data_IF_475352490178
#
_entry.id   IF_475352490178
#
_cell.length_a   1.000
_cell.length_b   1.000
_cell.length_c   1.000
_cell.angle_alpha   90.00
_cell.angle_beta   90.00
_cell.angle_gamma   90.00
#
_symmetry.space_group_name_H-M   'P 1'
#
loop_
_entity.id
_entity.type
_entity.pdbx_description
1 polymer ?
#
# COMPACT_ATOMS: atom_id res chain seq x y z
N UNK A 1 13.02 19.89 -6.64
CA UNK A 1 14.54 19.38 -6.15
C UNK A 1 12.88 18.89 -4.98
N UNK A 2 12.57 17.95 -4.15
CA UNK A 2 12.00 17.32 -2.90
C UNK A 2 12.43 18.53 -1.61
N UNK A 3 11.63 18.70 -0.63
CA UNK A 3 12.39 19.44 0.60
C UNK A 3 12.10 18.47 1.57
N UNK A 4 12.59 16.75 1.12
CA UNK A 4 12.25 16.00 1.82
C UNK A 4 12.31 14.71 1.16
N UNK A 5 12.04 13.61 2.28
CA UNK A 5 12.55 12.22 1.14
C UNK A 5 11.38 11.60 0.78
N UNK A 6 11.46 11.00 -0.39
CA UNK A 6 10.63 10.34 -1.38
C UNK A 6 10.83 9.01 -0.56
N UNK A 7 9.72 7.98 -0.63
CA UNK A 7 9.38 6.67 0.10
C UNK A 7 8.65 5.61 -1.40
N UNK A 8 8.62 6.47 -2.15
CA UNK A 8 7.54 5.92 -3.26
C UNK A 8 7.47 6.47 -4.97
N UNK A 9 8.26 5.72 -5.61
CA UNK A 9 7.87 6.17 -7.18
C UNK A 9 7.51 5.19 -7.29
N UNK A 10 6.22 5.39 -8.73
CA UNK A 10 6.09 4.33 -9.50
C UNK A 10 5.41 5.00 -10.92
N UNK A 11 5.87 4.51 -11.91
CA UNK A 11 5.35 5.19 -13.18
C UNK A 11 4.27 4.50 -13.74
N UNK A 12 3.45 5.00 -14.14
CA UNK A 12 2.74 4.50 -15.37
C UNK A 12 2.88 5.76 -16.89
N UNK A 13 2.86 5.15 -18.09
CA UNK A 13 2.88 5.97 -19.21
C UNK A 13 3.92 7.00 -19.20
N UNK A 14 3.10 8.02 -19.38
CA UNK A 14 4.09 9.45 -19.28
C UNK A 14 3.98 9.96 -17.85
N UNK A 15 3.50 9.73 -17.03
CA UNK A 15 3.00 10.00 -15.43
C UNK A 15 4.15 9.15 -14.35
N UNK A 16 4.84 10.17 -13.93
CA UNK A 16 5.72 9.75 -12.30
C UNK A 16 4.85 10.08 -11.22
N UNK A 17 4.53 9.10 -10.11
CA UNK A 17 4.01 9.34 -8.87
C UNK A 17 4.89 9.00 -7.74
N UNK A 18 4.97 10.09 -7.14
CA UNK A 18 5.64 10.40 -5.92
C UNK A 18 4.96 10.47 -4.81
N UNK A 19 5.40 9.88 -3.84
CA UNK A 19 4.61 9.73 -2.14
C UNK A 19 6.39 9.80 -1.16
N UNK A 20 6.05 10.30 -0.24
CA UNK A 20 6.99 10.31 0.54
C UNK A 20 6.63 11.12 1.90
N UNK A 21 7.77 11.70 2.57
CA UNK A 21 7.72 12.30 3.91
C UNK A 21 8.13 14.15 3.56
N UNK A 22 8.12 14.76 1.87
CA UNK A 22 8.26 16.00 1.52
C UNK A 22 6.45 16.99 1.84
N UNK A 23 7.12 18.09 1.41
CA UNK A 23 5.60 18.80 1.05
C UNK A 23 6.09 19.83 0.36
N UNK A 24 6.63 19.81 -0.26
CA UNK A 24 6.98 20.39 -1.67
C UNK A 24 7.74 19.65 -2.66
N UNK A 25 7.17 20.34 -4.19
CA UNK A 25 7.72 19.32 -5.31
C UNK A 25 7.80 20.97 -6.42
N UNK A 26 8.84 21.77 -6.17
CA UNK A 26 8.42 23.23 -6.50
C UNK A 26 7.44 23.84 -5.28
N UNK A 27 5.90 24.14 -5.32
CA UNK A 27 5.02 25.00 -4.33
C UNK A 27 4.41 23.53 -3.05
N UNK A 28 4.01 23.93 -2.77
CA UNK A 28 3.56 23.19 -1.55
C UNK A 28 1.97 22.32 -2.43
N UNK A 29 2.65 20.89 -2.33
CA UNK A 29 1.60 19.53 -3.18
C UNK A 29 1.25 18.37 -1.87
N UNK A 30 1.94 18.92 -0.75
CA UNK A 30 1.48 18.00 0.45
C UNK A 30 2.79 16.84 0.07
N UNK A 31 2.28 15.33 0.63
CA UNK A 31 2.93 14.49 0.85
C UNK A 31 2.92 13.43 -0.27
N UNK A 32 2.47 13.97 -1.83
CA UNK A 32 1.96 13.17 -2.82
C UNK A 32 2.50 14.17 -4.04
N UNK A 33 2.83 13.66 -5.25
CA UNK A 33 2.91 14.73 -6.48
C UNK A 33 2.48 13.46 -7.77
N UNK A 34 2.59 13.96 -9.02
CA UNK A 34 2.46 13.26 -9.78
C UNK A 34 2.85 14.47 -11.19
N UNK A 35 4.26 13.70 -11.76
CA UNK A 35 4.80 14.33 -12.54
C UNK A 35 4.78 14.03 -13.78
N UNK A 36 4.92 14.86 -15.09
CA UNK A 36 4.47 14.68 -16.57
C UNK A 36 6.23 14.42 -16.88
N UNK A 37 6.29 13.14 -17.57
CA UNK A 37 7.87 12.27 -17.36
C UNK A 37 8.57 12.59 -18.64
N UNK A 38 7.91 13.84 -19.88
CA UNK A 38 8.75 14.15 -20.59
C UNK A 38 9.28 15.58 -20.69
N UNK A 39 8.55 16.22 -19.40
CA UNK A 39 8.59 17.82 -19.12
C UNK A 39 8.61 18.06 -17.81
N UNK A 40 8.99 17.21 -17.24
CA UNK A 40 8.77 16.85 -15.75
C UNK A 40 7.92 18.17 -14.51
N UNK A 41 7.01 18.26 -15.41
CA UNK A 41 5.61 19.64 -15.42
C UNK A 41 5.02 18.85 -14.42
N UNK A 42 4.41 19.34 -13.01
CA UNK A 42 3.42 18.68 -12.33
C UNK A 42 2.04 18.79 -12.13
N UNK A 43 1.34 17.46 -12.62
CA UNK A 43 -0.13 17.61 -12.64
C UNK A 43 -0.96 18.43 -11.43
N UNK A 44 -1.42 19.40 -12.11
CA UNK A 44 -1.79 20.03 -10.61
C UNK A 44 -3.32 19.91 -10.53
N UNK A 45 -3.83 18.88 -10.88
CA UNK A 45 -5.09 18.39 -10.98
C UNK A 45 -4.49 17.23 -9.58
N UNK A 46 -3.64 17.23 -9.13
CA UNK A 46 -3.12 15.79 -8.33
C UNK A 46 -3.62 16.06 -6.98
N UNK A 47 -4.69 15.69 -5.88
CA UNK A 47 -5.34 16.50 -5.30
C UNK A 47 -4.10 15.90 -3.62
N UNK A 48 -3.89 17.53 -2.98
CA UNK A 48 -2.82 17.58 -1.71
C UNK A 48 -3.22 15.82 -0.50
N UNK A 49 -2.27 15.36 -0.63
CA UNK A 49 -2.39 14.32 0.71
C UNK A 49 -2.08 14.87 2.06
N UNK A 50 -3.04 14.59 3.44
CA UNK A 50 -2.50 15.04 4.15
C UNK A 50 -2.09 14.03 5.33
N UNK A 51 -0.54 14.09 5.51
CA UNK A 51 0.57 13.05 5.73
C UNK A 51 0.87 12.00 5.44
N UNK A 52 2.00 11.07 5.23
CA UNK A 52 3.29 10.44 4.83
C UNK A 52 2.17 9.64 3.67
N UNK A 53 3.08 9.53 2.40
CA UNK A 53 2.56 8.28 1.81
C UNK A 53 3.69 7.15 1.41
N UNK A 54 3.93 6.31 2.32
CA UNK A 54 4.32 5.27 2.35
C UNK A 54 4.87 4.46 1.09
N UNK A 55 3.56 4.13 0.62
CA UNK A 55 3.46 2.76 -0.39
C UNK A 55 2.39 3.60 -1.93
N UNK A 56 3.13 3.06 -2.94
CA UNK A 56 1.95 3.61 -4.22
C UNK A 56 2.14 2.53 -5.24
N UNK A 57 1.12 1.65 -5.81
CA UNK A 57 1.03 1.24 -6.78
C UNK A 57 -0.12 1.41 -7.53
N UNK A 58 0.39 1.55 -9.03
CA UNK A 58 -0.78 1.21 -9.82
C UNK A 58 -2.11 0.97 -10.05
N UNK A 59 -2.89 1.62 -10.35
CA UNK A 59 -4.52 0.98 -10.30
C UNK A 59 -4.86 0.24 -11.61
N UNK A 60 -4.23 0.13 -12.66
CA UNK A 60 -4.13 -0.78 -13.86
C UNK A 60 -5.23 0.06 -14.56
N UNK A 61 -5.13 1.62 -14.38
CA UNK A 61 -6.11 2.36 -15.34
C UNK A 61 -5.83 3.80 -14.99
N UNK A 62 -4.42 4.22 -14.98
CA UNK A 62 -3.59 5.13 -15.07
C UNK A 62 -3.68 6.08 -13.87
N UNK A 63 -4.50 5.52 -12.84
CA UNK A 63 -4.05 6.13 -11.80
C UNK A 63 -3.58 4.88 -10.48
N UNK A 64 -3.70 5.16 -9.47
CA UNK A 64 -2.92 4.60 -8.18
C UNK A 64 -3.59 4.24 -7.13
N UNK A 65 -3.25 3.36 -6.30
CA UNK A 65 -3.63 2.96 -4.67
C UNK A 65 -2.48 3.77 -4.07
N UNK A 66 -2.66 4.21 -2.94
CA UNK A 66 -1.99 5.23 -2.47
C UNK A 66 -1.89 4.40 -0.61
N UNK A 67 -0.84 4.07 0.22
CA UNK A 67 -1.32 3.54 0.95
C UNK A 67 0.26 4.39 2.01
N UNK A 68 -0.47 4.87 3.60
CA UNK A 68 0.59 5.53 4.29
C UNK A 68 0.04 5.72 5.32
N UNK A 69 0.32 7.12 6.14
CA UNK A 69 -0.11 7.67 7.50
C UNK A 69 -0.74 8.65 7.36
N UNK A 70 -1.77 8.83 6.30
CA UNK A 70 -2.73 10.22 6.29
C UNK A 70 -4.18 9.96 6.68
N UNK A 71 -4.34 10.67 6.97
CA UNK A 71 -6.16 11.04 7.11
C UNK A 71 -6.71 11.49 6.36
N UNK A 72 -6.56 12.66 4.71
CA UNK A 72 -7.00 13.14 4.30
C UNK A 72 -6.65 13.36 2.49
N UNK A 73 -7.23 13.07 1.87
CA UNK A 73 -6.56 13.17 0.24
C UNK A 73 -7.58 13.95 -0.70
N UNK A 74 -7.21 15.50 -0.92
CA UNK A 74 -7.88 16.70 -1.20
C UNK A 74 -8.84 16.95 -0.04
N UNK A 75 -10.11 17.04 -0.40
CA UNK A 75 -11.07 17.25 0.72
C UNK A 75 -11.40 16.09 1.16
N UNK A 76 -11.57 15.05 0.83
CA UNK A 76 -12.02 13.35 1.12
C UNK A 76 -11.56 12.79 2.35
N UNK A 77 -12.01 12.46 3.39
CA UNK A 77 -11.44 11.84 4.17
C UNK A 77 -11.72 9.94 3.65
N UNK A 78 -9.90 9.89 4.59
CA UNK A 78 -9.00 8.68 3.53
C UNK A 78 -8.42 8.03 4.61
N UNK A 79 -8.84 7.41 5.57
CA UNK A 79 -7.62 6.99 6.34
C UNK A 79 -6.65 5.65 5.86
N UNK A 80 -5.47 6.34 5.58
CA UNK A 80 -4.12 5.62 5.18
C UNK A 80 -4.11 4.29 3.97
N UNK A 81 -5.42 4.84 3.71
CA UNK A 81 -5.60 3.65 2.60
C UNK A 81 -6.71 4.37 1.05
N UNK A 82 -6.42 5.23 -0.07
CA UNK A 82 -6.93 6.03 -1.04
C UNK A 82 -6.55 5.03 -2.55
N UNK A 83 -7.63 5.33 -3.20
CA UNK A 83 -7.42 5.59 -4.56
C UNK A 83 -7.70 7.18 -5.83
N UNK A 84 -6.96 7.33 -5.95
CA UNK A 84 -7.00 8.53 -7.39
C UNK A 84 -6.74 8.34 -8.48
N UNK A 85 -7.74 8.14 -8.94
CA UNK A 85 -8.24 8.29 -10.44
C UNK A 85 -7.06 8.78 -11.51
N UNK A 86 -6.97 8.01 -12.95
CA UNK A 86 -6.13 9.11 -13.70
C UNK A 86 -6.23 10.62 -13.88
N UNK A 87 -7.75 10.76 -13.56
CA UNK A 87 -8.23 12.52 -13.93
C UNK A 87 -7.61 13.51 -12.77
N UNK A 88 -7.31 13.11 -11.56
CA UNK A 88 -6.60 13.63 -10.32
C UNK A 88 -7.70 13.49 -8.98
N UNK A 89 -8.92 13.05 -9.44
CA UNK A 89 -10.06 13.10 -8.56
C UNK A 89 -9.45 11.71 -7.77
N UNK A 90 -10.21 11.73 -5.94
CA UNK A 90 -10.05 10.65 -5.39
C UNK A 90 -11.05 9.75 -5.41
N UNK A 91 -11.46 8.37 -5.43
CA UNK A 91 -12.73 7.67 -5.77
C UNK A 91 -13.47 7.58 -4.39
N UNK A 92 -14.29 6.71 -4.54
CA UNK A 92 -15.26 6.39 -3.21
C UNK A 92 -14.63 5.45 -2.96
N UNK A 93 -13.92 4.77 -3.43
CA UNK A 93 -12.85 3.45 -3.16
C UNK A 93 -12.57 3.59 -1.20
N UNK A 94 -12.85 3.41 -0.40
CA UNK A 94 -12.75 3.87 0.76
C UNK A 94 -13.04 2.73 1.93
N UNK A 95 -11.30 1.63 2.32
CA UNK A 95 -11.69 0.76 2.64
C UNK A 95 -11.37 1.20 4.27
N UNK A 96 -10.85 2.41 4.56
CA UNK A 96 -10.45 3.03 6.02
C UNK A 96 -9.59 2.18 6.85
N UNK A 97 -8.39 2.24 7.10
CA UNK A 97 -7.35 1.67 7.80
C UNK A 97 -6.83 2.26 8.70
N UNK A 98 -6.99 1.31 10.12
CA UNK A 98 -6.70 1.98 11.42
C UNK A 98 -5.91 1.12 12.35
N UNK A 99 -5.67 1.18 13.67
CA UNK A 99 -4.95 2.62 13.70
C UNK A 99 -4.24 3.36 13.10
N UNK A 100 -2.99 2.41 12.59
CA UNK A 100 -2.14 2.64 12.04
C UNK A 100 -1.11 2.56 11.14
N UNK A 101 -0.39 2.99 10.54
CA UNK A 101 -0.04 2.85 8.95
C UNK A 101 -0.22 1.91 8.14
N UNK A 102 -0.19 2.07 6.78
CA UNK A 102 0.27 0.94 5.83
C UNK A 102 1.68 1.45 5.19
N UNK A 103 2.01 0.41 5.55
CA UNK A 103 3.63 0.35 4.53
C UNK A 103 3.73 -0.19 3.39
N UNK A 104 2.99 -1.13 2.80
CA UNK A 104 3.10 -1.59 1.40
C UNK A 104 1.71 -2.01 0.77
N UNK A 105 1.91 -1.99 -0.18
CA UNK A 105 0.79 -2.33 -1.55
C UNK A 105 1.25 -3.40 -2.33
N UNK A 106 0.18 -4.13 -2.96
CA UNK A 106 0.35 -4.73 -4.25
C UNK A 106 -0.68 -5.35 -4.30
N UNK A 107 -0.70 -5.73 -6.15
CA UNK A 107 -2.14 -5.83 -6.68
C UNK A 107 -2.06 -6.67 -7.24
N UNK A 108 -3.22 -7.52 -7.48
CA UNK A 108 -3.24 -8.69 -8.45
C UNK A 108 -4.72 -9.62 -8.08
N UNK A 109 -4.81 -9.91 -9.53
CA UNK A 109 -6.58 -10.75 -9.22
C UNK A 109 -7.55 -9.61 -8.89
N UNK A 110 -7.83 -8.68 -9.17
CA UNK A 110 -8.99 -7.86 -8.69
C UNK A 110 -8.78 -7.35 -7.09
N UNK A 111 -7.37 -7.84 -6.29
CA UNK A 111 -7.53 -7.35 -5.21
C UNK A 111 -6.25 -6.66 -5.01
N UNK A 112 -6.45 -5.77 -4.19
CA UNK A 112 -5.13 -4.94 -3.08
C UNK A 112 -5.07 -5.18 -1.98
N UNK A 113 -3.66 -6.06 -1.70
CA UNK A 113 -2.98 -6.41 -0.55
C UNK A 113 -2.16 -5.14 -0.06
N UNK A 114 -2.68 -5.20 1.28
CA UNK A 114 -2.25 -4.21 2.43
C UNK A 114 -1.46 -4.76 3.45
N UNK A 115 -0.15 -4.00 3.23
CA UNK A 115 0.54 -4.47 4.43
C UNK A 115 1.16 -3.13 5.01
N UNK A 116 1.23 -3.41 6.39
CA UNK A 116 1.31 -2.34 7.53
C UNK A 116 1.31 -2.12 8.89
N UNK A 117 1.41 -2.00 9.91
CA UNK A 117 1.23 -1.02 11.32
C UNK A 117 -0.57 -1.56 11.99
N UNK A 118 -1.39 -1.69 10.93
CA UNK A 118 -2.71 -1.53 11.23
C UNK A 118 -3.25 -2.82 11.92
N UNK A 119 -4.45 -2.90 12.24
CA UNK A 119 -5.03 -3.94 13.05
C UNK A 119 -6.57 -4.05 12.73
N UNK A 120 -7.01 -3.20 12.00
CA UNK A 120 -8.43 -3.29 11.50
C UNK A 120 -8.47 -2.46 9.87
N UNK A 121 -9.28 -2.88 8.90
CA UNK A 121 -9.52 -2.51 7.87
C UNK A 121 -11.04 -2.44 7.95
N UNK A 122 -11.62 -1.46 7.43
CA UNK A 122 -13.30 -1.89 6.58
C UNK A 122 -13.94 -1.65 7.87
N UNK A 123 -13.52 -1.50 8.94
CA UNK A 123 -14.46 -2.06 10.37
C UNK A 123 -14.08 -3.54 10.53
N UNK A 124 -13.49 -4.18 10.15
CA UNK A 124 -13.15 -5.61 10.25
C UNK A 124 -12.07 -6.03 10.76
N UNK A 125 -11.61 -7.19 11.74
CA UNK A 125 -10.16 -6.81 12.45
C UNK A 125 -9.35 -7.63 11.05
N UNK A 126 -8.14 -6.86 10.82
CA UNK A 126 -6.96 -7.93 10.05
C UNK A 126 -5.67 -7.09 10.50
N UNK A 127 -5.24 -7.98 11.10
CA UNK A 127 -3.87 -7.54 11.94
C UNK A 127 -2.51 -7.59 10.51
N UNK A 128 -2.16 -6.24 10.40
CA UNK A 128 -1.20 -6.20 9.81
C UNK A 128 -1.12 -6.55 7.99
N UNK A 129 -2.20 -7.72 7.81
CA UNK A 129 -2.16 -7.71 6.47
C UNK A 129 -3.46 -8.02 6.49
N UNK A 130 -4.33 -7.49 5.13
CA UNK A 130 -5.86 -7.43 4.71
C UNK A 130 -5.29 -7.16 2.84
N UNK A 131 -6.66 -8.02 2.48
CA UNK A 131 -6.92 -8.11 0.88
C UNK A 131 -8.41 -7.26 1.10
N UNK A 132 -8.11 -6.52 0.02
CA UNK A 132 -9.36 -5.62 -0.69
C UNK A 132 -10.11 -5.81 -1.54
N UNK A 133 -10.91 -5.61 -2.31
CA UNK A 133 -11.71 -5.36 -3.54
C UNK A 133 -11.07 -4.27 -4.15
N UNK A 134 -10.25 -4.25 -5.50
CA UNK A 134 -9.81 -3.46 -5.86
C UNK A 134 -10.88 -2.04 -6.81
N UNK A 135 -12.29 -2.65 -6.98
CA UNK A 135 -13.34 -1.93 -7.24
C UNK A 135 -14.01 -1.50 -6.28
N UNK A 136 -14.32 -2.45 -5.26
CA UNK A 136 -15.52 -1.67 -4.28
C UNK A 136 -14.85 -1.57 -2.93
N UNK A 137 -13.53 -1.78 -2.62
CA UNK A 137 -13.06 -1.15 -1.63
C UNK A 137 -13.24 -2.25 -0.21
N UNK A 138 -14.50 -3.33 -0.85
CA UNK A 138 -15.14 -4.39 0.31
C UNK A 138 -13.73 -5.22 0.74
N UNK A 139 -13.44 -5.34 2.63
CA UNK A 139 -12.54 -6.16 2.87
C UNK A 139 -12.95 -7.71 2.71
N UNK A 140 -12.01 -8.50 1.83
CA UNK A 140 -12.12 -9.98 1.76
C UNK A 140 -12.30 -10.93 2.63
N UNK A 141 -13.09 -11.58 2.96
CA UNK A 141 -14.21 -11.91 4.40
C UNK A 141 -13.18 -13.02 4.41
N UNK A 142 -12.58 -13.98 3.55
CA UNK A 142 -11.74 -15.30 3.31
C UNK A 142 -9.86 -15.29 3.52
N UNK A 143 -9.43 -13.93 3.42
CA UNK A 143 -8.17 -13.62 3.37
C UNK A 143 -7.92 -13.07 4.43
N UNK A 144 -7.56 -13.69 5.70
CA UNK A 144 -7.14 -13.28 7.22
C UNK A 144 -5.35 -14.01 7.37
N UNK A 145 -4.13 -14.08 6.69
CA UNK A 145 -3.03 -14.19 7.27
C UNK A 145 -2.67 -14.04 8.44
N UNK A 146 -3.50 -12.72 9.26
CA UNK A 146 -3.13 -12.49 10.39
C UNK A 146 -1.46 -12.08 11.40
N UNK A 147 -1.01 -11.75 10.76
CA UNK A 147 0.93 -11.52 10.90
C UNK A 147 0.79 -11.53 12.24
N UNK A 148 1.53 -11.35 13.63
CA UNK A 148 2.04 -10.73 14.27
C UNK A 148 2.96 -9.34 15.25
N UNK A 149 3.13 -9.80 13.72
CA UNK A 149 4.37 -8.18 13.89
C UNK A 149 4.28 -6.90 12.27
N UNK A 150 4.69 -6.53 12.51
CA UNK A 150 4.33 -5.08 11.06
C UNK A 150 4.88 -5.97 9.41
N UNK A 151 4.52 -5.73 8.87
CA UNK A 151 4.57 -6.14 7.44
C UNK A 151 5.15 -4.63 6.59
N UNK A 152 6.24 -4.52 6.06
CA UNK A 152 7.09 -3.73 5.74
C UNK A 152 7.58 -3.66 3.68
N UNK A 153 6.70 -4.45 3.48
CA UNK A 153 6.76 -4.82 2.20
C UNK A 153 6.38 -5.99 1.22
N UNK A 154 5.54 -5.83 0.31
CA UNK A 154 4.82 -7.22 -0.38
C UNK A 154 4.85 -7.13 -1.88
N UNK A 155 4.65 -8.48 -2.52
CA UNK A 155 5.05 -8.94 -3.79
C UNK A 155 4.35 -9.93 -4.11
N UNK A 156 3.87 -10.03 -4.88
CA UNK A 156 2.48 -11.13 -5.75
C UNK A 156 3.57 -11.60 -6.72
N UNK A 157 3.62 -13.09 -6.74
CA UNK A 157 4.24 -13.82 -7.82
C UNK A 157 3.79 -15.14 -7.57
N UNK A 158 3.25 -16.14 -8.70
CA UNK A 158 2.96 -17.47 -8.85
C UNK A 158 1.53 -17.74 -7.67
N UNK A 159 0.62 -17.10 -7.86
CA UNK A 159 -0.36 -16.93 -7.13
C UNK A 159 -0.62 -16.65 -5.65
N UNK A 160 0.98 -16.67 -5.25
CA UNK A 160 1.05 -16.15 -3.87
C UNK A 160 1.46 -14.63 -3.64
N UNK A 161 1.39 -14.01 -2.48
CA UNK A 161 1.52 -13.20 -2.04
C UNK A 161 2.98 -13.24 -0.97
N UNK A 162 4.13 -12.84 -0.88
CA UNK A 162 5.43 -12.72 -0.25
C UNK A 162 5.08 -11.29 0.42
N UNK A 163 5.03 -11.93 2.00
CA UNK A 163 5.32 -10.53 2.60
C UNK A 163 6.70 -10.61 3.38
N UNK A 164 7.03 -9.53 3.63
CA UNK A 164 8.36 -8.79 4.43
C UNK A 164 8.16 -8.36 5.31
N UNK A 165 8.26 -8.25 7.06
CA UNK A 165 9.01 -7.53 7.78
C UNK A 165 9.05 -7.99 9.03
N UNK A 166 9.08 -7.48 10.02
CA UNK A 166 9.23 -7.96 11.39
C UNK A 166 8.01 -8.85 12.39
N UNK A 167 7.09 -9.26 11.84
CA UNK A 167 6.52 -11.03 12.54
C UNK A 167 7.30 -12.13 12.59
N UNK A 168 7.17 -12.51 13.27
CA UNK A 168 7.61 -13.86 14.04
C UNK A 168 6.86 -15.45 13.73
N UNK A 169 5.33 -14.95 13.50
CA UNK A 169 4.31 -15.70 13.06
C UNK A 169 3.37 -15.29 11.99
N UNK A 170 2.61 -15.92 11.04
CA UNK A 170 1.66 -15.59 10.25
C UNK A 170 0.71 -16.61 10.43
N UNK A 171 -0.23 -16.54 10.61
CA UNK A 171 -2.01 -17.65 10.32
C UNK A 171 -1.47 -18.65 11.47
N UNK A 172 -0.48 -18.17 12.65
CA UNK A 172 -0.52 -18.92 13.62
C UNK A 172 0.32 -20.31 13.52
N UNK A 173 1.05 -19.72 12.00
CA UNK A 173 2.53 -20.75 11.74
C UNK A 173 3.00 -19.55 11.89
N UNK A 174 5.00 -20.16 12.61
CA UNK A 174 6.24 -19.44 12.45
C UNK A 174 7.03 -19.08 11.42
N UNK A 175 6.80 -17.87 10.95
CA UNK A 175 7.33 -17.52 9.98
C UNK A 175 8.68 -16.07 10.39
N UNK A 176 9.55 -16.20 10.29
CA UNK A 176 10.50 -15.16 10.37
C UNK A 176 10.60 -14.14 9.49
N UNK A 177 9.99 -13.30 9.88
CA UNK A 177 10.25 -12.02 9.10
C UNK A 177 9.92 -12.04 7.27
N UNK A 178 9.75 -13.13 6.73
CA UNK A 178 9.48 -13.69 5.61
C UNK A 178 8.44 -14.98 5.43
N UNK A 179 7.15 -14.76 4.49
CA UNK A 179 6.27 -15.65 4.76
C UNK A 179 5.75 -15.38 2.74
N UNK A 180 5.16 -16.38 2.65
CA UNK A 180 4.73 -16.60 1.48
C UNK A 180 3.23 -17.09 1.93
N UNK A 181 1.83 -16.33 0.82
CA UNK A 181 1.02 -17.13 1.52
C UNK A 181 -0.37 -16.63 0.25
N UNK A 182 -0.93 -18.32 0.50
CA UNK A 182 -1.70 -17.98 -1.05
C UNK A 182 -2.49 -16.47 -1.27
N UNK A 183 -2.40 -16.20 -2.73
CA UNK A 183 -3.50 -15.50 -2.64
C UNK A 183 -4.81 -15.34 -2.91
N UNK A 184 -5.46 -16.15 -2.99
CA UNK A 184 -6.45 -16.28 -3.11
C UNK A 184 -7.08 -16.86 -1.57
N UNK A 185 -6.98 -18.08 -0.91
CA UNK A 185 -7.13 -18.31 0.37
C UNK A 185 -6.62 -17.36 1.47
N UNK A 186 -5.59 -16.66 1.44
CA UNK A 186 -4.61 -16.23 2.65
C UNK A 186 -4.17 -17.35 3.67
N UNK A 187 -4.24 -18.26 2.90
CA UNK A 187 -3.00 -19.52 4.03
C UNK A 187 -1.45 -19.35 4.06
N UNK A 188 -1.15 -19.76 4.95
CA UNK A 188 -0.08 -19.49 4.66
C UNK A 188 0.98 -20.75 4.31
N UNK A 189 2.05 -20.92 3.42
CA UNK A 189 2.67 -21.48 2.69
C UNK A 189 3.70 -22.20 3.50
N UNK A 190 2.74 -23.60 4.10
CA UNK A 190 3.92 -24.25 4.99
C UNK A 190 4.66 -24.73 5.06
N UNK A 191 5.52 -25.23 3.53
CA UNK A 191 6.71 -26.19 2.91
C UNK A 191 7.83 -24.67 2.69
N UNK A 192 7.34 -23.47 2.51
CA UNK A 192 8.17 -22.36 2.12
C UNK A 192 8.14 -21.35 3.47
N UNK A 193 9.77 -21.97 4.02
CA UNK A 193 10.64 -21.15 4.86
C UNK A 193 12.05 -20.61 5.13
N UNK A 194 12.09 -20.15 5.04
CA UNK A 194 13.76 -19.37 4.65
C UNK A 194 14.18 -18.96 5.80
N UNK A 195 13.47 -18.22 6.51
CA UNK A 195 13.69 -18.08 7.92
C UNK A 195 14.87 -16.78 8.15
N UNK A 196 14.05 -16.26 7.43
CA UNK A 196 15.06 -14.64 7.48
C UNK A 196 15.28 -14.09 9.57
N UNK A 197 16.62 -13.92 9.56
CA UNK A 197 16.81 -14.17 10.74
C UNK A 197 16.94 -12.31 10.87
N UNK A 198 16.51 -11.53 10.23
CA UNK A 198 16.62 -9.87 10.37
C UNK A 198 15.10 -9.10 9.77
N UNK A 199 14.50 -7.99 9.51
CA UNK A 199 13.85 -7.58 9.54
C UNK A 199 13.77 -7.64 7.68
N UNK A 200 12.70 -7.62 7.13
CA UNK A 200 12.64 -7.73 5.38
C UNK A 200 12.50 -6.36 5.34
N UNK A 201 12.82 -5.45 4.81
CA UNK A 201 12.38 -3.79 4.83
C UNK A 201 11.78 -3.96 3.13
N UNK A 202 12.32 -5.13 1.57
CA UNK A 202 11.92 -4.95 0.63
C UNK A 202 11.86 -5.98 -0.47
N UNK A 203 11.09 -6.25 -1.02
CA UNK A 203 11.37 -7.33 -2.34
C UNK A 203 11.04 -6.68 -3.77
N UNK A 204 11.29 -7.47 -4.70
CA UNK A 204 11.65 -7.13 -5.58
C UNK A 204 11.24 -8.27 -6.86
#
# INVERSE_FOLDING_TARGET
MTDGSVFTMTQVGQRVYLGGNFTQVGPNVGYGAALNTTDGQRNSTFPKVHGRILAAVPDGSGGWYIGGDFTKVGSSFRLRLARVQANGKVASWDPQVEPSQVNALAVSGGKVYVGGAFTSVGGTTRNRLAAVDATTGAVDPSWNPNANGSVNTLAVSGGKVYAGGTFTSVGGTTRNNLAAIDATSGAVDTSWNPNANGAVNALA
#
